data_IF_649032569603
#
_entry.id   IF_649032569603
#
_cell.length_a   1.000
_cell.length_b   1.000
_cell.length_c   1.000
_cell.angle_alpha   90.00
_cell.angle_beta   90.00
_cell.angle_gamma   90.00
#
_symmetry.space_group_name_H-M   'P 1'
#
loop_
_entity.id
_entity.type
_entity.pdbx_description
1 polymer ?
#
# COMPACT_ATOMS: atom_id res chain seq x y z
N UNK A 1 17.81 -8.52 -14.22
CA UNK A 1 16.68 -8.36 -13.67
C UNK A 1 16.96 -6.98 -13.19
N UNK A 2 15.46 -6.26 -13.01
CA UNK A 2 15.71 -4.80 -12.28
C UNK A 2 14.08 -5.09 -11.48
N UNK A 3 14.11 -4.72 -10.17
CA UNK A 3 12.84 -4.02 -9.66
C UNK A 3 12.45 -3.02 -10.25
N UNK A 4 11.71 -2.70 -10.79
CA UNK A 4 11.33 -1.11 -11.31
C UNK A 4 10.01 -0.61 -10.70
N UNK A 5 9.82 0.32 -10.47
CA UNK A 5 8.57 0.92 -10.32
C UNK A 5 7.05 0.59 -11.02
N UNK A 6 6.31 0.01 -10.43
CA UNK A 6 5.14 0.26 -11.61
C UNK A 6 3.90 0.22 -10.51
N UNK A 7 3.73 0.35 -9.47
CA UNK A 7 2.49 0.73 -9.06
C UNK A 7 2.45 1.94 -7.63
N UNK A 8 1.99 2.88 -7.92
CA UNK A 8 2.20 3.91 -6.67
C UNK A 8 0.82 4.11 -5.87
N UNK A 9 0.41 4.19 -4.89
CA UNK A 9 -0.79 4.62 -4.44
C UNK A 9 -0.57 5.84 -3.17
N UNK A 10 -0.13 7.07 -3.93
CA UNK A 10 0.29 8.52 -3.41
C UNK A 10 -0.67 9.31 -1.95
N UNK A 11 -0.24 9.11 -0.85
CA UNK A 11 -1.11 9.57 -0.09
C UNK A 11 -1.57 9.59 0.61
N UNK A 12 -2.79 7.95 0.71
CA UNK A 12 -3.72 7.55 1.21
C UNK A 12 -3.68 7.62 2.55
N UNK A 13 -5.19 7.65 3.38
CA UNK A 13 -4.76 7.78 4.87
C UNK A 13 -5.06 6.76 5.28
N UNK A 14 -4.39 6.30 6.51
CA UNK A 14 -4.49 5.12 6.64
C UNK A 14 -6.13 4.84 7.78
N UNK A 15 -7.03 4.10 7.54
CA UNK A 15 -8.18 4.67 8.28
C UNK A 15 -8.30 3.37 9.07
N UNK A 16 -7.64 2.27 9.59
CA UNK A 16 -7.63 1.67 10.68
C UNK A 16 -6.47 0.77 10.56
N UNK A 17 -6.27 0.89 12.20
CA UNK A 17 -4.65 -0.38 12.43
C UNK A 17 -5.14 -1.31 13.36
N UNK A 18 -5.11 -2.43 12.87
CA UNK A 18 -5.66 -3.87 14.35
C UNK A 18 -4.18 -4.34 13.96
N UNK A 19 -3.68 -4.59 15.68
CA UNK A 19 -2.19 -5.44 15.75
C UNK A 19 -3.14 -6.76 16.18
N UNK A 20 -3.61 -7.13 15.97
CA UNK A 20 -4.04 -8.78 16.37
C UNK A 20 -4.39 -9.38 15.25
N UNK A 21 -4.90 -8.73 14.21
CA UNK A 21 -4.75 -9.14 12.55
C UNK A 21 -3.38 -10.05 12.10
N UNK A 22 -3.55 -10.77 11.18
CA UNK A 22 -2.60 -11.68 10.55
C UNK A 22 -2.28 -10.12 9.71
N UNK A 23 -0.57 -10.02 9.51
CA UNK A 23 0.22 -9.16 9.23
C UNK A 23 -0.32 -8.97 7.90
N UNK A 24 -0.43 -7.79 7.24
CA UNK A 24 -0.85 -7.36 5.99
C UNK A 24 -1.20 -5.99 5.95
N UNK A 25 -1.16 -5.40 4.74
CA UNK A 25 -2.27 -4.21 4.48
C UNK A 25 -3.53 -3.69 3.85
N UNK A 26 -4.64 -4.54 4.21
CA UNK A 26 -6.06 -4.23 3.87
C UNK A 26 -6.18 -2.90 2.53
N UNK A 27 -6.30 -2.96 1.42
CA UNK A 27 -6.33 -1.72 0.68
C UNK A 27 -7.89 -1.65 0.07
N UNK A 28 -8.54 -0.73 -0.13
CA UNK A 28 -9.69 -0.40 -1.13
C UNK A 28 -9.56 -1.21 -2.24
N UNK A 29 -9.77 -2.38 -3.18
CA UNK A 29 -10.12 -2.90 -3.96
C UNK A 29 -9.42 -1.89 -5.55
N UNK A 30 -10.82 -0.83 -5.51
CA UNK A 30 -10.39 -0.17 -6.45
C UNK A 30 -9.34 0.87 -6.35
N UNK A 31 -8.67 1.02 -5.64
CA UNK A 31 -7.55 2.31 -5.09
C UNK A 31 -6.30 0.72 -5.84
N UNK A 32 -6.38 -0.61 -5.45
CA UNK A 32 -5.28 -1.81 -6.41
C UNK A 32 -5.62 -2.21 -7.83
N UNK A 33 -6.71 -1.78 -8.34
CA UNK A 33 -6.82 -2.22 -9.66
C UNK A 33 -6.36 -1.05 -10.33
N UNK A 34 -6.66 0.54 -9.56
CA UNK A 34 -6.38 1.80 -10.58
C UNK A 34 -4.91 2.08 -10.72
N UNK A 35 -4.13 1.15 -9.94
CA UNK A 35 -2.36 1.18 -10.06
C UNK A 35 -1.33 -0.25 -10.57
N UNK A 36 -2.55 -1.50 -10.67
CA UNK A 36 -2.37 -2.39 -11.00
C UNK A 36 -1.83 -3.44 -10.13
N UNK A 37 -2.20 -3.40 -8.48
CA UNK A 37 -1.77 -3.92 -7.53
C UNK A 37 -2.61 -5.41 -7.52
N UNK A 38 -1.98 -6.32 -7.28
CA UNK A 38 -3.12 -7.70 -6.83
C UNK A 38 -3.15 -8.01 -5.42
N UNK A 39 -3.85 -8.70 -5.21
CA UNK A 39 -3.91 -9.16 -3.69
C UNK A 39 -2.97 -9.98 -3.42
N UNK A 40 -2.15 -10.21 -2.05
CA UNK A 40 -0.77 -10.96 -1.98
C UNK A 40 0.24 -10.67 -2.43
N UNK A 41 0.35 -9.40 -2.97
CA UNK A 41 1.33 -8.50 -3.35
C UNK A 41 2.45 -8.09 -2.50
N UNK A 42 3.78 -7.93 -2.55
CA UNK A 42 4.78 -7.64 -1.38
C UNK A 42 4.30 -6.16 -1.95
N UNK A 43 4.43 -5.50 -0.93
CA UNK A 43 4.65 -3.66 -1.27
C UNK A 43 5.32 -3.14 -0.12
N UNK A 44 5.77 -1.87 -0.81
CA UNK A 44 6.57 -1.00 0.05
C UNK A 44 5.75 0.29 0.92
N UNK A 45 5.28 0.03 2.20
CA UNK A 45 4.53 1.17 2.78
C UNK A 45 5.31 2.02 3.54
N UNK A 46 5.62 3.72 3.27
CA UNK A 46 6.34 4.48 3.97
C UNK A 46 4.96 5.83 4.52
N UNK A 47 5.65 5.94 5.97
CA UNK A 47 4.49 7.43 6.27
C UNK A 47 5.34 8.39 5.73
N UNK A 48 3.99 9.19 5.05
CA UNK A 48 4.67 10.68 5.01
C UNK A 48 5.49 11.74 6.79
N UNK A 49 3.91 10.65 7.25
CA UNK A 49 4.39 11.87 8.94
C UNK A 49 5.27 11.33 9.61
N UNK A 50 6.01 10.07 9.40
CA UNK A 50 6.95 9.77 10.57
C UNK A 50 7.95 9.24 9.62
N UNK A 51 8.16 9.00 8.48
CA UNK A 51 8.78 8.42 7.92
C UNK A 51 9.30 6.98 7.84
N UNK A 52 8.69 6.28 8.81
CA UNK A 52 8.45 4.94 9.07
C UNK A 52 8.36 4.01 7.48
N UNK A 53 8.96 3.03 7.48
CA UNK A 53 8.72 2.49 6.62
C UNK A 53 8.80 0.41 6.18
N UNK A 54 7.95 0.20 6.28
CA UNK A 54 7.78 -1.14 6.20
C UNK A 54 7.60 -2.10 4.73
N UNK A 55 7.70 -3.38 4.66
CA UNK A 55 7.20 -4.06 3.43
C UNK A 55 6.54 -5.07 4.12
N UNK A 56 5.07 -5.15 3.56
CA UNK A 56 3.95 -6.04 3.94
C UNK A 56 3.36 -6.85 2.36
N UNK A 57 2.52 -7.35 2.64
CA UNK A 57 1.70 -8.01 1.26
C UNK A 57 -0.01 -7.21 1.29
N UNK A 58 -0.30 -6.82 0.50
CA UNK A 58 -1.73 -6.99 0.14
C UNK A 58 -2.82 -8.15 0.23
N UNK A 59 -4.04 -7.39 0.91
CA UNK A 59 -5.21 -8.10 0.95
C UNK A 59 -6.38 -6.96 0.28
N UNK A 60 -7.03 -7.55 -0.15
CA UNK A 60 -8.25 -6.48 -0.72
C UNK A 60 -9.29 -6.70 0.04
N UNK A 61 -9.78 -5.27 -0.05
CA UNK A 61 -10.70 -4.08 0.94
C UNK A 61 -11.62 -4.25 0.03
N UNK A 62 -13.00 -3.79 0.76
CA UNK A 62 -14.18 -3.88 -0.12
C UNK A 62 -13.84 -2.31 -1.14
N UNK A 63 -14.82 -2.38 -2.22
CA UNK A 63 -14.28 -1.54 -3.29
C UNK A 63 -15.26 -0.22 -3.30
N UNK A 64 -14.74 0.77 -3.19
CA UNK A 64 -15.09 2.33 -3.35
C UNK A 64 -14.91 2.75 -1.22
N UNK A 65 -14.23 1.35 -0.27
CA UNK A 65 -14.68 1.90 0.90
C UNK A 65 -13.70 3.01 1.25
N UNK A 66 -12.53 2.83 0.85
CA UNK A 66 -11.27 3.86 0.95
C UNK A 66 -10.66 3.19 1.84
N UNK A 67 -10.69 1.79 2.32
CA UNK A 67 -10.09 1.43 3.72
C UNK A 67 -8.49 1.38 3.16
N UNK A 68 -7.81 1.48 4.06
CA UNK A 68 -6.25 1.58 4.41
C UNK A 68 -6.20 0.81 6.15
N UNK A 69 -5.91 -0.50 5.39
CA UNK A 69 -5.66 -1.18 7.12
C UNK A 69 -4.75 -1.40 7.36
N UNK A 70 -3.77 -0.74 8.14
CA UNK A 70 -2.66 -2.09 8.60
C UNK A 70 -2.86 -3.07 9.71
N UNK A 71 -2.60 -4.36 9.28
CA UNK A 71 -2.49 -4.96 9.67
C UNK A 71 -1.41 -6.47 10.51
N UNK A 72 -1.34 -6.44 12.28
CA UNK A 72 -0.25 -7.44 12.80
C UNK A 72 0.88 -6.35 13.40
N UNK A 73 1.84 -6.17 13.08
CA UNK A 73 3.28 -6.11 13.40
C UNK A 73 3.25 -4.98 12.80
N UNK A 74 3.01 -4.59 11.56
CA UNK A 74 2.70 -3.40 10.84
C UNK A 74 1.81 -2.29 11.53
N UNK A 75 0.89 -2.83 12.17
CA UNK A 75 -0.06 -1.40 13.23
C UNK A 75 0.77 -0.82 14.43
N UNK A 76 2.04 -1.15 14.44
CA UNK A 76 2.42 -0.76 15.66
C UNK A 76 3.58 0.10 15.25
N UNK A 77 3.55 0.08 13.52
CA UNK A 77 4.49 0.91 13.62
C UNK A 77 3.96 2.30 12.71
N UNK A 78 2.53 1.87 12.10
CA UNK A 78 2.24 3.34 10.79
C UNK A 78 0.07 3.04 11.57
N UNK A 79 0.43 4.04 12.29
CA UNK A 79 -1.17 4.13 12.47
C UNK A 79 -2.43 4.77 12.32
N UNK A 80 -3.71 4.61 12.37
CA UNK A 80 -4.50 5.26 11.92
C UNK A 80 -4.49 7.14 11.74
N UNK A 81 -4.50 7.15 10.91
CA UNK A 81 -5.09 8.62 10.53
C UNK A 81 -3.46 9.34 10.22
N UNK A 82 -1.87 8.37 10.16
CA UNK A 82 -1.10 8.87 8.82
C UNK A 82 -1.43 8.57 7.37
N UNK A 83 -0.69 9.47 6.97
CA UNK A 83 -0.61 9.27 5.48
C UNK A 83 0.84 8.58 5.14
N UNK A 84 0.12 7.77 3.96
CA UNK A 84 1.18 6.59 3.62
C UNK A 84 1.27 6.70 2.20
N UNK A 85 2.46 5.84 1.27
CA UNK A 85 2.61 5.60 0.01
C UNK A 85 2.81 4.62 -0.02
N UNK A 86 2.02 4.08 -0.51
CA UNK A 86 2.41 2.78 -1.01
C UNK A 86 2.84 2.44 -2.49
N UNK A 87 3.97 1.22 -2.61
CA UNK A 87 4.61 1.22 -3.90
C UNK A 87 4.63 -0.18 -4.04
N UNK A 88 4.38 -0.92 -5.40
CA UNK A 88 4.69 -1.86 -5.86
C UNK A 88 5.82 -1.87 -6.83
N UNK A 89 6.64 -2.89 -7.12
CA UNK A 89 7.20 -3.36 -8.03
C UNK A 89 7.07 -4.43 -9.21
N UNK A 90 8.02 -4.11 -9.79
CA UNK A 90 8.16 -5.09 -11.15
C UNK A 90 9.47 -5.53 -11.33
N UNK A 91 9.71 -7.17 -11.52
CA UNK A 91 11.07 -7.70 -11.72
C UNK A 91 10.72 -8.02 -13.70
N UNK A 92 11.81 -7.24 -13.93
CA UNK A 92 11.92 -7.40 -15.30
C UNK A 92 13.16 -6.51 -16.04
N UNK A 93 13.49 -7.02 -17.24
CA UNK A 93 14.31 -6.72 -17.89
C UNK A 93 14.43 -5.51 -18.49
N UNK A 94 13.00 -4.66 -19.05
CA UNK A 94 12.24 -3.55 -19.40
C UNK A 94 11.63 -2.65 -18.49
N UNK A 95 12.25 -1.10 -18.93
CA UNK A 95 11.56 -0.38 -18.57
C UNK A 95 9.50 -0.26 -18.27
N UNK A 96 9.52 -0.36 -17.34
CA UNK A 96 7.93 -0.22 -16.82
C UNK A 96 7.15 1.25 -17.29
N UNK A 97 5.81 0.79 -17.71
CA UNK A 97 5.41 2.80 -17.67
C UNK A 97 4.23 2.77 -16.19
N UNK A 98 5.43 3.08 -14.93
CA UNK A 98 4.88 2.59 -13.64
C UNK A 98 2.85 3.79 -13.84
N UNK A 99 2.10 3.28 -12.92
CA UNK A 99 0.95 3.89 -12.80
C UNK A 99 0.89 4.08 -11.13
N UNK A 100 0.43 5.77 -11.15
CA UNK A 100 0.18 6.35 -10.12
C UNK A 100 -1.34 6.70 -9.57
N UNK A 101 -1.69 6.32 -8.62
CA UNK A 101 -2.78 7.20 -8.06
C UNK A 101 -2.33 8.51 -7.39
N UNK A 102 -3.52 9.09 -6.72
CA UNK A 102 -2.98 10.65 -6.06
C UNK A 102 -4.81 10.19 -5.12
N UNK A 103 -4.08 10.05 -3.70
CA UNK A 103 -5.42 10.19 -3.11
C UNK A 103 -5.92 11.50 -1.98
N UNK A 104 -4.62 11.99 -1.73
CA UNK A 104 -4.95 13.20 -1.24
C UNK A 104 -3.90 13.85 -1.47
N UNK A 105 -3.67 15.64 -2.47
CA UNK A 105 -3.43 16.32 -2.95
C UNK A 105 -2.80 17.27 -1.06
#
# INVERSE_FOLDING_TARGET
>A
MRQVLRSKIHRATVTEANPDYVGSITIDQDLMESVGLWPGEKVLVASVDTGQRLETYTLKGECGSGVICLNGAAAKLIKKGEIVIIIGFEITDKPVKSKTVIVNS
#
